data_IF_001616577454
#
_entry.id   IF_001616577454
#
_cell.length_a   1.000
_cell.length_b   1.000
_cell.length_c   1.000
_cell.angle_alpha   90.00
_cell.angle_beta   90.00
_cell.angle_gamma   90.00
#
_symmetry.space_group_name_H-M   'P 1'
#
loop_
_entity.id
_entity.type
_entity.pdbx_description
1 polymer ?
#
# COMPACT_ATOMS: atom_id res chain seq x y z
N UNK A 1 73.27 64.75 -0.95
CA UNK A 1 72.20 64.19 -0.38
C UNK A 1 71.46 62.76 -0.76
N UNK A 2 72.07 61.50 0.08
CA UNK A 2 71.95 60.21 -0.30
C UNK A 2 71.44 59.28 0.70
N UNK A 3 69.86 59.31 0.29
CA UNK A 3 69.27 58.52 0.46
C UNK A 3 69.32 57.00 0.57
N UNK A 4 69.75 56.52 1.88
CA UNK A 4 70.10 54.93 2.13
C UNK A 4 68.57 54.32 1.97
N UNK A 5 68.18 53.99 1.19
CA UNK A 5 67.01 53.06 1.14
C UNK A 5 67.36 51.36 2.18
N UNK A 6 66.89 51.62 3.31
CA UNK A 6 66.62 50.65 4.50
C UNK A 6 65.62 49.02 4.02
N UNK A 7 66.71 48.59 3.12
CA UNK A 7 66.28 47.06 2.97
C UNK A 7 65.88 46.53 4.28
N UNK A 8 64.58 46.53 4.42
CA UNK A 8 63.84 45.34 5.37
C UNK A 8 64.95 43.79 5.30
N UNK A 9 65.72 43.23 5.89
CA UNK A 9 65.94 42.09 5.57
C UNK A 9 64.73 40.95 6.94
N UNK A 10 64.23 40.41 5.61
CA UNK A 10 63.12 39.60 6.40
C UNK A 10 63.49 38.03 6.62
N UNK A 11 63.44 37.91 8.08
CA UNK A 11 64.50 37.02 8.65
C UNK A 11 63.85 36.10 7.85
N UNK A 12 65.08 34.69 7.84
CA UNK A 12 64.75 33.05 6.97
C UNK A 12 64.29 32.44 8.06
N UNK A 13 63.65 32.71 9.49
CA UNK A 13 62.89 32.08 9.77
C UNK A 13 61.24 32.21 9.50
N UNK A 14 60.50 33.30 9.77
CA UNK A 14 59.35 33.62 8.40
C UNK A 14 59.39 33.70 7.43
N UNK A 15 60.54 32.97 6.42
CA UNK A 15 59.97 32.67 5.71
C UNK A 15 59.79 31.02 5.43
N UNK A 16 60.05 30.22 6.31
CA UNK A 16 59.75 28.99 6.37
C UNK A 16 58.67 28.56 6.93
N UNK A 17 58.12 29.59 8.48
CA UNK A 17 56.69 29.22 8.99
C UNK A 17 55.87 29.97 7.78
N UNK A 18 55.87 30.71 7.10
CA UNK A 18 55.18 31.64 6.08
C UNK A 18 54.63 30.16 5.31
N UNK A 19 55.81 29.24 4.65
CA UNK A 19 55.86 28.33 3.13
C UNK A 19 54.66 26.90 4.31
N UNK A 20 55.37 26.76 5.34
CA UNK A 20 54.41 25.52 6.02
C UNK A 20 52.70 26.10 6.19
N UNK A 21 52.41 27.63 6.57
CA UNK A 21 51.07 27.42 6.78
C UNK A 21 50.49 27.74 5.57
N UNK A 22 51.42 28.00 4.25
CA UNK A 22 50.26 28.01 2.95
C UNK A 22 50.43 26.59 2.27
N UNK A 23 51.15 25.30 2.74
CA UNK A 23 51.38 24.11 2.37
C UNK A 23 50.16 23.49 3.26
N UNK A 24 49.85 23.74 4.71
CA UNK A 24 48.75 23.60 5.71
C UNK A 24 47.48 24.01 5.23
N UNK A 25 47.36 25.22 4.56
CA UNK A 25 46.38 25.44 4.34
C UNK A 25 45.34 25.19 2.82
N UNK A 26 46.57 25.00 1.83
CA UNK A 26 46.48 24.26 0.57
C UNK A 26 45.97 22.79 0.69
N UNK A 27 46.90 21.85 2.18
CA UNK A 27 46.75 20.56 2.22
C UNK A 27 45.02 20.70 2.21
N UNK A 28 44.85 21.68 3.47
CA UNK A 28 43.05 21.81 3.89
C UNK A 28 42.05 21.75 3.21
N UNK A 29 42.28 22.78 2.26
CA UNK A 29 41.80 23.05 1.03
C UNK A 29 41.26 21.82 -0.07
N UNK A 30 42.34 21.43 -0.33
CA UNK A 30 41.98 19.67 -1.04
C UNK A 30 41.06 18.60 -0.29
N UNK A 31 41.76 18.81 0.97
CA UNK A 31 40.69 18.30 1.64
C UNK A 31 39.33 18.02 2.05
N UNK A 32 38.79 19.72 1.80
CA UNK A 32 38.03 19.98 2.14
C UNK A 32 36.78 19.92 0.85
N UNK A 33 37.55 20.19 -0.18
CA UNK A 33 37.15 19.65 -1.66
C UNK A 33 36.56 18.40 -2.04
N UNK A 34 37.32 17.62 -1.23
CA UNK A 34 37.31 16.07 -1.69
C UNK A 34 36.51 15.42 -0.83
N UNK A 35 36.44 16.01 0.19
CA UNK A 35 35.22 15.62 1.63
C UNK A 35 33.78 16.50 1.16
N UNK A 36 33.93 17.71 0.46
CA UNK A 36 32.76 17.99 -0.09
C UNK A 36 32.20 17.28 -1.38
N UNK A 37 32.25 16.91 -2.31
CA UNK A 37 32.45 15.87 -3.28
C UNK A 37 32.02 14.59 -3.00
N UNK A 38 33.04 14.33 -1.82
CA UNK A 38 32.57 12.68 -1.55
C UNK A 38 30.86 12.68 -0.34
N UNK A 39 31.02 13.86 -0.08
CA UNK A 39 29.71 13.76 0.48
C UNK A 39 28.15 13.91 -0.30
N UNK A 40 28.68 15.33 -1.59
CA UNK A 40 27.51 15.28 -2.47
C UNK A 40 27.35 13.85 -3.47
N UNK A 41 28.22 13.00 -3.88
CA UNK A 41 28.18 12.07 -4.31
C UNK A 41 27.48 10.99 -2.94
N UNK A 42 27.31 10.99 -2.03
CA UNK A 42 26.57 10.12 -1.15
C UNK A 42 24.98 10.37 -1.28
N UNK A 43 25.05 11.90 -0.73
CA UNK A 43 24.12 12.02 -1.21
C UNK A 43 22.79 11.64 -2.16
N UNK A 44 23.43 12.09 -3.57
CA UNK A 44 23.29 11.53 -4.32
C UNK A 44 22.62 10.06 -4.63
N UNK A 45 23.76 9.22 -4.58
CA UNK A 45 23.49 7.89 -4.65
C UNK A 45 22.61 7.10 -3.45
N UNK A 46 22.69 8.12 -2.39
CA UNK A 46 21.46 7.53 -1.33
C UNK A 46 20.31 8.38 -1.81
N UNK A 47 19.67 9.24 -2.26
CA UNK A 47 18.41 9.86 -2.37
C UNK A 47 17.87 8.98 -4.16
N UNK A 48 18.72 8.54 -4.89
CA UNK A 48 18.38 7.33 -6.37
C UNK A 48 18.29 6.27 -5.28
N UNK A 49 19.09 5.39 -4.19
CA UNK A 49 18.58 4.17 -3.95
C UNK A 49 17.32 4.35 -3.37
N UNK A 50 16.70 5.14 -2.61
CA UNK A 50 15.38 6.10 -1.59
C UNK A 50 14.16 6.25 -2.78
N UNK A 51 14.43 6.47 -3.90
CA UNK A 51 13.30 6.83 -5.17
C UNK A 51 13.36 5.53 -5.86
N UNK A 52 14.30 3.91 -6.36
CA UNK A 52 14.21 3.01 -7.04
C UNK A 52 13.50 2.45 -5.88
N UNK A 53 13.81 2.52 -4.49
CA UNK A 53 12.87 1.17 -3.67
C UNK A 53 11.44 1.96 -3.50
N UNK A 54 11.09 3.15 -3.37
CA UNK A 54 10.08 3.39 -3.49
C UNK A 54 8.93 3.43 -4.52
N UNK A 55 9.76 3.28 -5.75
CA UNK A 55 9.06 2.49 -7.07
C UNK A 55 9.02 1.07 -6.94
N UNK A 56 9.80 0.64 -6.74
CA UNK A 56 9.57 -1.02 -6.33
C UNK A 56 8.67 -1.26 -5.31
N UNK A 57 8.33 -0.61 -4.64
CA UNK A 57 7.57 -0.78 -3.39
C UNK A 57 5.98 -0.86 -4.35
N UNK A 58 6.01 0.99 -4.43
CA UNK A 58 4.85 1.00 -5.47
C UNK A 58 4.40 -0.12 -6.79
N UNK A 59 5.14 -0.63 -7.03
CA UNK A 59 4.92 -1.03 -8.47
C UNK A 59 4.44 -2.81 -7.69
N UNK A 60 5.33 -2.79 -6.76
CA UNK A 60 5.05 -4.53 -5.81
C UNK A 60 3.66 -4.15 -5.12
N UNK A 61 3.09 -3.29 -4.51
CA UNK A 61 1.81 -3.12 -3.98
C UNK A 61 0.26 -3.03 -5.22
N UNK A 62 0.91 -2.61 -6.69
CA UNK A 62 -0.26 -2.41 -6.90
C UNK A 62 -0.39 -3.48 -7.76
N UNK A 63 0.67 -4.51 -8.12
CA UNK A 63 1.03 -6.13 -8.74
C UNK A 63 -0.14 -6.84 -7.31
N UNK A 64 0.50 -6.77 -6.21
CA UNK A 64 -0.54 -7.63 -4.79
C UNK A 64 -1.72 -7.05 -4.73
N UNK A 65 -2.08 -5.86 -5.48
CA UNK A 65 -3.50 -5.23 -5.44
C UNK A 65 -4.40 -5.66 -6.76
N UNK A 66 -3.64 -5.78 -7.58
CA UNK A 66 -4.10 -6.56 -8.61
C UNK A 66 -4.66 -8.25 -9.08
N UNK A 67 -3.68 -8.77 -8.30
CA UNK A 67 -3.39 -10.34 -7.71
C UNK A 67 -4.81 -10.57 -6.58
N UNK A 68 -5.17 -9.35 -5.83
CA UNK A 68 -6.24 -9.56 -4.98
C UNK A 68 -7.28 -9.75 -5.49
N UNK A 69 -7.12 -8.36 -6.34
CA UNK A 69 -8.74 -7.95 -7.05
C UNK A 69 -8.81 -9.89 -8.29
N UNK A 70 -8.64 -9.67 -8.74
CA UNK A 70 -8.48 -11.38 -9.82
C UNK A 70 -9.23 -12.33 -8.71
N UNK A 71 -8.70 -12.28 -7.25
CA UNK A 71 -8.90 -13.72 -6.95
C UNK A 71 -10.24 -13.18 -6.00
N UNK A 72 -10.46 -12.02 -5.61
CA UNK A 72 -11.86 -11.96 -5.28
C UNK A 72 -12.94 -12.36 -6.74
N UNK A 73 -12.51 -11.63 -7.60
CA UNK A 73 -13.33 -11.68 -8.70
C UNK A 73 -13.72 -12.79 -9.31
N UNK A 74 -12.65 -14.16 -9.35
CA UNK A 74 -12.66 -15.55 -9.34
C UNK A 74 -13.73 -16.41 -8.47
N UNK A 75 -13.01 -15.88 -7.22
CA UNK A 75 -13.56 -16.38 -5.79
C UNK A 75 -15.37 -16.10 -6.02
N UNK A 76 -15.51 -14.79 -6.66
CA UNK A 76 -17.28 -14.59 -6.82
C UNK A 76 -17.92 -15.30 -7.88
N UNK A 77 -17.32 -15.46 -9.18
CA UNK A 77 -17.92 -16.03 -10.26
C UNK A 77 -18.09 -17.66 -9.67
N UNK A 78 -16.98 -18.32 -9.09
CA UNK A 78 -17.62 -19.33 -8.41
C UNK A 78 -18.26 -19.65 -7.74
N UNK A 79 -18.30 -18.93 -6.62
CA UNK A 79 -19.42 -18.79 -6.03
C UNK A 79 -21.27 -18.45 -6.00
N UNK A 80 -21.25 -17.72 -7.51
CA UNK A 80 -21.96 -17.40 -7.78
C UNK A 80 -22.70 -18.62 -8.46
N UNK A 81 -21.70 -19.50 -9.25
CA UNK A 81 -22.53 -20.39 -10.07
C UNK A 81 -22.85 -21.86 -9.15
N UNK A 82 -22.48 -21.54 -7.43
CA UNK A 82 -22.50 -22.57 -6.80
C UNK A 82 -24.51 -23.14 -5.93
N UNK A 83 -24.58 -24.17 -6.49
CA UNK A 83 -26.16 -24.77 -5.89
C UNK A 83 -26.24 -23.81 -4.75
N UNK A 84 -25.54 -23.85 -4.03
CA UNK A 84 -26.37 -23.58 -2.78
C UNK A 84 -26.41 -22.05 -2.32
N UNK A 85 -25.28 -21.09 -3.24
CA UNK A 85 -25.14 -19.52 -3.53
C UNK A 85 -26.68 -19.40 -4.36
N UNK A 86 -26.87 -20.07 -5.22
CA UNK A 86 -28.58 -20.16 -6.09
C UNK A 86 -29.58 -20.55 -5.44
N UNK A 87 -29.32 -21.61 -4.70
CA UNK A 87 -30.66 -21.53 -3.44
C UNK A 87 -31.28 -20.22 -2.40
N UNK A 88 -30.28 -19.78 -1.78
CA UNK A 88 -29.60 -18.82 -0.73
C UNK A 88 -30.77 -17.26 -1.66
N UNK A 89 -29.90 -17.24 -2.66
CA UNK A 89 -29.99 -16.24 -3.80
C UNK A 89 -31.40 -16.24 -4.10
N UNK A 90 -32.50 -17.41 -5.13
CA UNK A 90 -33.58 -17.31 -5.80
C UNK A 90 -34.40 -17.96 -5.44
N UNK A 91 -34.65 -19.00 -3.94
CA UNK A 91 -35.31 -19.37 -3.47
C UNK A 91 -36.35 -18.25 -2.56
N UNK A 92 -38.07 -18.50 -2.74
CA UNK A 92 -38.79 -18.02 -2.32
C UNK A 92 -39.20 -18.46 -0.72
N UNK A 93 -38.71 -19.75 -0.64
CA UNK A 93 -38.73 -20.53 1.05
C UNK A 93 -37.86 -21.43 1.32
N UNK A 94 -37.21 -21.04 1.92
CA UNK A 94 -36.13 -22.69 2.63
C UNK A 94 -36.33 -22.65 4.15
N UNK A 95 -36.30 -23.74 4.26
CA UNK A 95 -35.98 -24.57 5.10
C UNK A 95 -34.82 -24.48 6.23
N UNK A 96 -34.73 -24.24 7.56
CA UNK A 96 -34.26 -24.00 8.26
C UNK A 96 -32.41 -24.63 8.37
N UNK A 97 -32.63 -26.28 7.64
CA UNK A 97 -31.90 -27.16 7.36
C UNK A 97 -30.71 -26.95 6.30
N UNK A 98 -31.47 -26.28 4.82
CA UNK A 98 -31.25 -26.43 3.89
C UNK A 98 -30.70 -24.75 3.63
N UNK A 99 -31.00 -23.77 4.57
CA UNK A 99 -30.31 -22.75 4.98
C UNK A 99 -29.06 -22.64 5.66
N UNK A 100 -28.88 -23.59 6.77
CA UNK A 100 -27.69 -23.73 7.38
C UNK A 100 -26.87 -24.56 6.24
N UNK A 101 -27.09 -25.15 5.71
CA UNK A 101 -26.04 -26.31 4.96
C UNK A 101 -25.45 -25.19 3.62
N UNK A 102 -26.57 -24.90 3.25
CA UNK A 102 -25.90 -23.57 1.81
C UNK A 102 -25.24 -22.65 2.59
N UNK A 103 -25.36 -22.03 4.38
CA UNK A 103 -24.46 -20.67 4.70
C UNK A 103 -22.87 -21.68 5.05
N UNK A 104 -23.09 -22.81 5.37
CA UNK A 104 -21.82 -24.01 5.68
C UNK A 104 -20.89 -23.95 4.55
N UNK A 105 -21.29 -24.02 3.62
CA UNK A 105 -20.68 -24.59 2.20
C UNK A 105 -19.87 -23.10 1.92
N UNK A 106 -20.59 -22.09 1.97
CA UNK A 106 -20.00 -20.41 1.40
C UNK A 106 -19.20 -20.54 2.50
N UNK A 107 -19.03 -20.90 4.11
CA UNK A 107 -18.37 -20.43 5.13
C UNK A 107 -16.87 -21.34 4.50
N UNK A 108 -16.74 -22.40 4.39
CA UNK A 108 -15.49 -23.25 3.81
C UNK A 108 -15.20 -22.45 2.77
N UNK A 109 -15.69 -21.98 1.91
CA UNK A 109 -14.83 -20.82 0.84
C UNK A 109 -14.50 -19.58 1.76
N UNK A 110 -15.13 -18.73 2.40
CA UNK A 110 -14.35 -17.62 3.76
C UNK A 110 -13.36 -17.74 3.80
N UNK A 111 -13.30 -19.23 4.62
CA UNK A 111 -11.98 -19.63 5.52
C UNK A 111 -10.94 -20.13 4.72
N UNK A 112 -11.21 -20.66 3.22
CA UNK A 112 -10.17 -21.03 2.06
C UNK A 112 -9.07 -20.43 2.10
N UNK A 113 -10.19 -18.57 2.19
CA UNK A 113 -9.15 -17.54 1.38
C UNK A 113 -8.69 -16.65 2.89
N UNK A 114 -7.85 -16.25 3.32
CA UNK A 114 -7.25 -15.29 4.47
C UNK A 114 -7.56 -14.29 4.29
N UNK A 115 -8.06 -13.90 3.37
CA UNK A 115 -8.70 -12.49 2.85
C UNK A 115 -9.92 -11.68 2.76
N UNK A 116 -10.70 -13.32 3.04
CA UNK A 116 -12.60 -12.73 3.17
C UNK A 116 -13.00 -12.98 4.90
N UNK A 117 -12.93 -11.93 5.13
CA UNK A 117 -14.01 -12.12 6.27
C UNK A 117 -15.29 -12.43 6.50
N UNK A 118 -16.01 -11.57 5.08
CA UNK A 118 -17.56 -12.57 5.47
C UNK A 118 -18.08 -12.55 4.16
N UNK A 119 -19.07 -13.27 3.72
CA UNK A 119 -19.23 -13.35 2.38
C UNK A 119 -21.18 -13.12 2.94
N UNK A 120 -21.11 -12.25 1.77
CA UNK A 120 -23.03 -11.82 1.57
C UNK A 120 -23.83 -12.21 0.72
N UNK A 121 -24.44 -12.60 0.69
CA UNK A 121 -25.42 -13.58 -0.37
C UNK A 121 -27.27 -12.37 -0.07
N UNK A 122 -27.62 -11.46 -1.05
CA UNK A 122 -28.74 -11.18 -1.30
C UNK A 122 -30.01 -11.96 -1.93
N UNK A 123 -30.66 -12.03 -0.90
CA UNK A 123 -32.21 -12.39 -1.68
C UNK A 123 -33.20 -11.30 -1.56
N UNK A 124 -33.64 -10.77 -3.02
CA UNK A 124 -34.32 -9.67 -3.13
C UNK A 124 -35.94 -10.20 -3.35
N UNK A 125 -36.07 -11.47 -3.11
CA UNK A 125 -37.55 -11.98 -3.06
C UNK A 125 -38.27 -11.96 -2.11
N UNK A 126 -36.87 -12.07 -0.75
CA UNK A 126 -37.41 -12.58 0.59
C UNK A 126 -37.33 -10.82 1.28
N UNK A 127 -36.29 -10.05 0.51
CA UNK A 127 -35.89 -9.27 1.18
C UNK A 127 -34.94 -9.21 2.22
N UNK A 128 -33.86 -10.08 2.23
CA UNK A 128 -32.92 -11.17 3.01
C UNK A 128 -31.70 -11.11 2.63
N UNK A 129 -30.92 -10.91 3.76
CA UNK A 129 -29.48 -10.75 3.43
C UNK A 129 -29.17 -12.19 4.30
N UNK A 130 -28.43 -13.45 3.59
CA UNK A 130 -27.48 -14.46 4.22
C UNK A 130 -25.97 -13.94 4.36
N UNK A 131 -25.24 -14.15 5.58
CA UNK A 131 -24.16 -13.87 5.92
C UNK A 131 -23.19 -15.30 6.45
N UNK A 132 -22.00 -15.62 6.03
CA UNK A 132 -20.90 -15.95 6.69
C UNK A 132 -20.56 -16.14 7.95
N UNK A 133 -20.57 -14.62 8.47
CA UNK A 133 -20.85 -14.11 10.11
C UNK A 133 -21.20 -14.91 10.85
N UNK A 134 -20.77 -15.17 11.66
CA UNK A 134 -20.99 -16.32 13.03
C UNK A 134 -22.28 -15.76 13.97
N UNK A 135 -22.11 -14.47 13.58
CA UNK A 135 -22.92 -13.56 14.71
C UNK A 135 -24.60 -13.16 14.16
N UNK A 136 -24.62 -13.32 12.60
CA UNK A 136 -26.21 -12.98 11.95
C UNK A 136 -26.15 -13.52 10.79
N UNK A 137 -26.57 -15.27 11.37
CA UNK A 137 -26.71 -16.13 10.07
C UNK A 137 -27.31 -15.19 8.84
N UNK A 138 -28.88 -14.45 9.25
CA UNK A 138 -29.39 -13.91 8.37
C UNK A 138 -30.07 -12.84 8.97
N UNK A 139 -30.80 -11.86 8.30
CA UNK A 139 -31.15 -10.65 8.56
C UNK A 139 -32.51 -10.38 7.31
N UNK A 140 -33.41 -9.64 7.41
CA UNK A 140 -34.04 -8.64 6.93
C UNK A 140 -33.09 -7.63 6.09
N UNK A 141 -33.24 -7.07 5.16
CA UNK A 141 -32.08 -5.99 4.14
C UNK A 141 -32.52 -4.90 5.34
N UNK A 142 -33.55 -4.22 5.78
CA UNK A 142 -33.48 -3.24 6.33
C UNK A 142 -32.90 -3.39 8.06
N UNK A 143 -32.97 -4.44 8.40
CA UNK A 143 -32.26 -4.76 10.14
C UNK A 143 -30.74 -5.38 10.05
N UNK A 144 -30.52 -5.46 8.78
CA UNK A 144 -28.74 -6.12 8.69
C UNK A 144 -27.85 -4.95 9.35
N UNK A 145 -27.01 -5.42 9.90
CA UNK A 145 -25.96 -4.58 10.56
C UNK A 145 -25.16 -3.87 9.59
N UNK A 146 -24.72 -4.12 8.43
CA UNK A 146 -24.23 -3.50 7.60
C UNK A 146 -24.92 -3.09 6.69
N UNK A 147 -25.44 -1.68 6.77
CA UNK A 147 -26.63 -1.06 5.67
C UNK A 147 -25.70 -0.24 4.49
N UNK A 148 -24.51 0.16 4.83
CA UNK A 148 -23.53 0.16 3.30
C UNK A 148 -23.33 -0.39 2.47
N UNK A 149 -23.35 -2.20 3.05
CA UNK A 149 -23.37 -2.92 1.54
C UNK A 149 -24.73 -3.37 1.08
N UNK A 150 -25.77 -2.90 2.27
CA UNK A 150 -27.40 -3.18 1.66
C UNK A 150 -27.69 -1.90 0.40
N UNK A 151 -27.09 -0.74 0.82
CA UNK A 151 -27.20 0.34 -0.09
C UNK A 151 -26.40 0.62 -1.35
N UNK A 152 -25.09 -0.25 -1.53
CA UNK A 152 -24.75 -0.59 -2.02
C UNK A 152 -25.01 -1.36 -3.23
N UNK A 153 -25.47 -2.91 -2.94
CA UNK A 153 -26.65 -3.47 -3.52
C UNK A 153 -27.58 -3.14 -4.34
N UNK A 154 -28.67 -2.41 -3.47
CA UNK A 154 -30.11 -1.80 -4.19
C UNK A 154 -29.77 -1.22 -4.93
N UNK A 155 -28.10 -0.47 -4.79
CA UNK A 155 -27.81 0.48 -6.01
C UNK A 155 -27.14 0.21 -7.08
N UNK A 156 -26.70 -1.36 -7.14
CA UNK A 156 -26.20 -1.99 -8.63
C UNK A 156 -27.30 -3.18 -8.90
N UNK A 157 -28.42 -3.23 -8.14
CA UNK A 157 -29.51 -4.13 -8.61
C UNK A 157 -30.16 -3.39 -10.20
N UNK A 158 -30.24 -4.70 -10.89
CA UNK A 158 -30.78 -4.26 -12.10
C UNK A 158 -31.81 -3.36 -11.94
N UNK A 159 -32.92 -4.33 -10.91
CA UNK A 159 -34.15 -4.03 -11.00
C UNK A 159 -34.18 -2.02 -10.31
N UNK A 160 -33.24 -1.57 -9.96
CA UNK A 160 -33.12 0.12 -10.23
C UNK A 160 -32.51 0.88 -11.60
N UNK A 161 -31.89 -0.29 -12.57
CA UNK A 161 -31.68 0.30 -13.45
C UNK A 161 -32.81 1.16 -14.35
N UNK A 162 -34.00 0.21 -14.19
CA UNK A 162 -34.81 0.31 -14.96
C UNK A 162 -35.80 1.71 -14.34
N UNK A 163 -35.78 2.08 -13.45
CA UNK A 163 -36.27 3.47 -13.10
C UNK A 163 -35.65 4.89 -13.37
#
# INVERSE_FOLDING_TARGET
MLEVQKQKRVSPFSSKLFSRLIAFTAAFLIFALLFGSMFQMFESISMQAMLRMNEEFSAQASTISDSMQSIINTLGIQMFYISSTAKLRKSTSLTQNERVFALRELWQYAMSGSMLHSIYVFNPKLDYVYTTDNDYMSASMDGFYDQDAVALYRQRSPENRMR
#
